data_IF_119949352144
#
_entry.id   IF_119949352144
#
_cell.length_a   1.000
_cell.length_b   1.000
_cell.length_c   1.000
_cell.angle_alpha   90.00
_cell.angle_beta   90.00
_cell.angle_gamma   90.00
#
_symmetry.space_group_name_H-M   'P 1'
#
loop_
_entity.id
_entity.type
_entity.pdbx_description
1 polymer ?
#
# COMPACT_ATOMS: atom_id res chain seq x y z
N UNK A 1 41.12 28.98 10.03
CA UNK A 1 39.77 28.32 9.59
C UNK A 1 39.15 28.06 8.30
N UNK A 2 39.97 28.21 7.09
CA UNK A 2 38.97 28.05 6.25
C UNK A 2 40.41 27.09 5.15
N UNK A 3 41.21 26.70 6.07
CA UNK A 3 42.11 25.96 4.82
C UNK A 3 41.94 24.35 5.04
N UNK A 4 40.97 24.06 5.62
CA UNK A 4 40.34 22.48 5.39
C UNK A 4 39.19 22.04 4.85
N UNK A 5 37.94 22.99 5.10
CA UNK A 5 36.68 22.80 4.21
C UNK A 5 36.59 22.68 3.05
N UNK A 6 37.51 23.96 2.84
CA UNK A 6 37.60 24.32 1.65
C UNK A 6 38.44 23.47 0.41
N UNK A 7 39.27 23.03 1.32
CA UNK A 7 40.31 21.74 0.39
C UNK A 7 38.78 20.39 -0.30
N UNK A 8 38.39 20.35 1.12
CA UNK A 8 37.36 19.04 1.30
C UNK A 8 35.93 19.34 -0.21
N UNK A 9 35.81 20.32 -0.04
CA UNK A 9 34.94 21.06 -0.78
C UNK A 9 35.51 20.32 -2.20
N UNK A 10 35.94 21.09 -2.65
CA UNK A 10 37.22 20.99 -3.80
C UNK A 10 37.54 19.90 -4.49
N UNK A 11 38.04 18.85 -3.06
CA UNK A 11 38.01 17.70 -3.71
C UNK A 11 36.68 16.82 -4.01
N UNK A 12 35.90 17.41 -3.12
CA UNK A 12 34.48 16.30 -3.65
C UNK A 12 34.04 16.84 -5.04
N UNK A 13 34.16 18.13 -5.29
CA UNK A 13 33.43 19.00 -6.75
C UNK A 13 34.44 18.51 -8.21
N UNK A 14 35.80 17.89 -7.49
CA UNK A 14 36.41 17.20 -8.88
C UNK A 14 36.01 15.83 -8.88
N UNK A 15 35.28 15.26 -7.84
CA UNK A 15 35.00 13.74 -7.70
C UNK A 15 33.59 13.89 -8.44
N UNK A 16 32.97 14.40 -8.51
CA UNK A 16 31.25 14.79 -9.03
C UNK A 16 31.11 13.82 -10.50
N UNK A 17 32.03 13.61 -11.50
CA UNK A 17 32.06 13.10 -12.48
C UNK A 17 31.67 11.32 -12.04
N UNK A 18 32.33 11.20 -10.84
CA UNK A 18 32.06 9.53 -10.72
C UNK A 18 30.23 9.43 -10.13
N UNK A 19 30.11 10.31 -9.31
CA UNK A 19 28.53 9.95 -9.15
C UNK A 19 27.70 10.02 -10.77
N UNK A 20 28.27 11.11 -11.66
CA UNK A 20 27.20 10.29 -12.56
C UNK A 20 27.31 9.47 -13.15
N UNK A 21 28.31 8.82 -13.31
CA UNK A 21 29.22 7.34 -13.25
C UNK A 21 28.08 6.53 -13.46
N UNK A 22 28.11 6.92 -11.80
CA UNK A 22 27.35 5.48 -10.98
C UNK A 22 25.87 5.96 -10.89
N UNK A 23 25.62 6.71 -10.94
CA UNK A 23 23.67 7.13 -11.51
C UNK A 23 23.18 6.79 -12.34
N UNK A 24 24.18 6.93 -13.26
CA UNK A 24 23.29 6.95 -14.56
C UNK A 24 23.66 5.15 -14.95
N UNK A 25 24.26 4.23 -14.36
CA UNK A 25 23.72 2.91 -14.76
C UNK A 25 22.07 2.34 -14.13
N UNK A 26 21.60 3.32 -13.20
CA UNK A 26 20.54 3.19 -12.80
C UNK A 26 19.11 4.31 -13.25
N UNK A 27 19.67 4.68 -14.13
CA UNK A 27 18.47 5.39 -15.10
C UNK A 27 17.68 4.78 -15.72
N UNK A 28 16.27 4.81 -15.71
CA UNK A 28 15.00 4.22 -15.88
C UNK A 28 14.53 2.78 -14.92
N UNK A 29 15.27 3.07 -13.91
CA UNK A 29 14.51 2.02 -12.73
C UNK A 29 13.48 2.70 -11.81
N UNK A 30 12.73 3.59 -12.33
CA UNK A 30 11.72 4.35 -11.96
C UNK A 30 11.91 4.97 -10.40
N UNK A 31 13.25 5.59 -10.35
CA UNK A 31 13.16 7.13 -9.58
C UNK A 31 13.75 7.68 -10.34
N UNK A 32 13.86 9.39 -10.54
CA UNK A 32 13.82 10.25 -11.02
C UNK A 32 16.16 10.31 -10.93
N UNK A 33 16.19 11.23 -12.23
CA UNK A 33 18.01 10.97 -12.01
C UNK A 33 18.35 12.20 -11.29
N UNK A 34 17.60 12.81 -10.74
CA UNK A 34 18.02 13.63 -9.89
C UNK A 34 18.04 13.12 -8.31
N UNK A 35 17.51 12.88 -8.36
CA UNK A 35 17.35 11.75 -6.54
C UNK A 35 18.12 11.33 -6.69
N UNK A 36 18.80 10.00 -8.15
CA UNK A 36 19.83 8.83 -7.68
C UNK A 36 20.66 10.03 -7.32
N UNK A 37 21.42 11.27 -8.15
CA UNK A 37 22.37 11.78 -8.28
C UNK A 37 22.80 12.58 -6.92
N UNK A 38 21.75 12.86 -6.19
CA UNK A 38 21.03 13.58 -5.40
C UNK A 38 21.93 12.55 -3.51
N UNK A 39 21.32 10.99 -3.75
CA UNK A 39 22.19 10.10 -3.18
C UNK A 39 23.04 9.80 -3.24
N UNK A 40 23.88 9.85 -4.62
CA UNK A 40 25.30 9.49 -4.99
C UNK A 40 26.02 10.20 -4.57
N UNK A 41 25.70 11.77 -4.13
CA UNK A 41 26.14 13.17 -3.75
C UNK A 41 26.64 12.72 -2.48
N UNK A 42 25.45 11.93 -1.95
CA UNK A 42 25.59 12.23 -0.38
C UNK A 42 26.63 10.68 0.02
N UNK A 43 26.93 9.84 -0.92
CA UNK A 43 27.93 8.65 -0.50
C UNK A 43 29.32 9.26 -0.75
N UNK A 44 29.35 10.25 -2.13
CA UNK A 44 30.82 10.89 -2.31
C UNK A 44 31.35 11.39 -1.65
N UNK A 45 30.46 12.19 -0.54
CA UNK A 45 30.66 12.93 0.94
C UNK A 45 31.35 12.35 2.05
N UNK A 46 30.82 10.92 2.12
CA UNK A 46 30.81 10.11 3.30
C UNK A 46 31.96 9.41 2.85
N UNK A 47 32.30 8.85 1.42
CA UNK A 47 33.80 8.47 1.09
C UNK A 47 34.91 9.55 1.28
N UNK A 48 34.41 10.73 1.12
CA UNK A 48 35.59 11.48 1.26
C UNK A 48 36.30 11.47 2.91
N UNK A 49 35.00 11.56 3.89
CA UNK A 49 35.32 11.52 5.02
C UNK A 49 35.66 9.98 5.51
N UNK A 50 35.58 9.19 4.85
CA UNK A 50 35.69 7.69 5.38
C UNK A 50 37.29 7.17 4.83
N UNK A 51 37.57 8.20 3.93
CA UNK A 51 38.72 7.54 2.76
C UNK A 51 40.19 7.72 3.72
N UNK A 52 40.63 6.80 3.54
CA UNK A 52 42.32 6.47 4.38
C UNK A 52 43.31 6.18 3.13
N UNK A 53 44.28 7.95 3.03
CA UNK A 53 45.07 7.88 1.85
C UNK A 53 46.31 6.75 2.21
N UNK A 54 46.33 6.12 3.67
CA UNK A 54 47.95 5.30 4.08
C UNK A 54 47.65 3.60 3.53
N UNK A 55 46.50 3.36 2.72
CA UNK A 55 46.09 2.45 2.09
C UNK A 55 46.61 2.14 0.75
N UNK A 56 46.82 2.99 0.14
CA UNK A 56 47.71 2.79 -0.82
C UNK A 56 46.87 2.60 -2.29
N UNK A 57 45.46 2.62 -1.95
CA UNK A 57 44.75 2.28 -3.09
C UNK A 57 43.63 3.66 -3.66
N UNK A 58 43.81 3.76 -5.21
CA UNK A 58 42.84 4.75 -5.58
C UNK A 58 41.50 5.15 -4.85
N UNK A 59 41.46 6.34 -4.97
CA UNK A 59 40.10 6.91 -3.91
C UNK A 59 38.63 6.75 -4.64
N UNK A 60 38.74 6.20 -6.16
CA UNK A 60 37.72 5.94 -6.59
C UNK A 60 37.34 4.16 -6.29
N UNK A 61 38.59 3.62 -6.15
CA UNK A 61 37.98 1.94 -5.60
C UNK A 61 37.41 1.70 -4.50
N UNK A 62 37.40 3.13 -3.25
CA UNK A 62 36.70 3.24 -2.23
C UNK A 62 35.57 3.51 -2.37
N UNK A 63 35.17 4.68 -3.43
CA UNK A 63 34.07 5.64 -3.23
C UNK A 63 33.15 5.00 -3.91
N UNK A 64 33.53 4.05 -4.60
CA UNK A 64 32.77 3.43 -6.15
C UNK A 64 31.07 2.57 -5.39
N UNK A 65 31.82 1.58 -4.52
CA UNK A 65 31.10 0.87 -3.49
C UNK A 65 30.22 1.97 -2.59
N UNK A 66 30.80 2.97 -2.10
CA UNK A 66 29.68 3.60 -1.08
C UNK A 66 28.60 4.16 -1.38
N UNK A 67 29.36 4.72 -2.96
CA UNK A 67 28.05 6.03 -3.24
C UNK A 67 26.96 4.92 -4.45
N UNK A 68 27.41 3.72 -4.62
CA UNK A 68 26.20 2.61 -5.19
C UNK A 68 25.59 1.89 -3.67
N UNK A 69 26.07 2.05 -3.26
CA UNK A 69 25.59 1.83 -1.33
C UNK A 69 24.44 2.65 -1.02
N UNK A 70 24.47 4.33 -0.88
CA UNK A 70 23.69 5.03 -1.00
C UNK A 70 22.65 5.09 -2.42
N UNK A 71 22.66 4.61 -3.36
CA UNK A 71 22.20 4.83 -4.68
C UNK A 71 20.94 3.62 -4.18
N UNK A 72 21.64 2.65 -3.82
CA UNK A 72 20.84 1.26 -3.44
C UNK A 72 20.04 1.18 -2.19
N UNK A 73 20.29 2.04 -1.41
CA UNK A 73 19.59 2.58 -0.29
C UNK A 73 18.31 3.42 -0.90
N UNK A 74 18.34 3.84 -2.15
CA UNK A 74 17.08 4.64 -1.98
C UNK A 74 16.30 3.73 -2.88
N UNK A 75 16.64 2.34 -3.70
CA UNK A 75 15.54 1.69 -3.84
C UNK A 75 15.17 0.67 -2.86
N UNK A 76 15.97 0.89 -1.71
CA UNK A 76 15.53 -0.25 -0.34
C UNK A 76 14.30 0.73 0.26
N UNK A 77 14.62 1.91 0.90
CA UNK A 77 13.54 2.81 1.00
C UNK A 77 12.80 3.68 0.56
N UNK A 78 12.56 3.35 -0.99
CA UNK A 78 11.62 3.81 -1.87
C UNK A 78 10.65 2.44 -1.89
N UNK A 79 9.01 3.42 -2.51
CA UNK A 79 8.39 2.16 -2.81
C UNK A 79 6.92 2.99 -2.36
N UNK A 80 6.12 2.88 -3.54
CA UNK A 80 4.51 3.46 -3.03
C UNK A 80 3.65 3.30 -1.70
N UNK A 81 4.23 1.96 -1.37
CA UNK A 81 3.33 1.09 -0.46
C UNK A 81 4.64 0.93 0.58
N UNK A 82 4.77 1.63 2.39
CA UNK A 82 5.27 1.21 2.92
C UNK A 82 5.39 0.00 3.23
N UNK A 83 6.19 -1.30 2.98
CA UNK A 83 6.18 -2.15 3.58
C UNK A 83 7.31 -2.88 4.75
N UNK A 84 7.29 -3.97 5.59
CA UNK A 84 8.31 -4.32 6.46
C UNK A 84 9.56 -4.67 5.81
N UNK A 85 10.79 -4.37 6.13
CA UNK A 85 12.42 -4.38 5.24
C UNK A 85 12.06 -5.45 5.86
N UNK A 86 11.82 -6.87 6.33
CA UNK A 86 12.31 -8.30 6.45
C UNK A 86 11.42 -8.89 5.01
N UNK A 87 10.44 -8.47 5.15
CA UNK A 87 9.25 -9.29 4.16
C UNK A 87 9.88 -8.19 2.32
N UNK A 88 10.43 -7.08 2.18
CA UNK A 88 11.34 -6.62 1.04
C UNK A 88 12.55 -7.30 1.07
N UNK A 89 13.64 -7.50 2.04
CA UNK A 89 14.33 -8.26 1.80
C UNK A 89 14.68 -9.89 1.01
N UNK A 90 13.03 -10.83 1.35
CA UNK A 90 12.61 -11.74 1.35
C UNK A 90 12.11 -11.70 0.19
N UNK A 91 11.05 -10.84 -0.15
CA UNK A 91 10.86 -10.24 -1.94
C UNK A 91 11.78 -10.53 -2.72
N UNK A 92 12.77 -9.44 -2.65
CA UNK A 92 14.43 -9.59 -3.48
C UNK A 92 14.79 -11.44 -3.46
N UNK A 93 14.86 -11.92 -2.31
CA UNK A 93 15.49 -13.64 -2.60
C UNK A 93 14.27 -14.09 -3.17
N UNK A 94 13.06 -13.94 -2.86
CA UNK A 94 11.94 -14.97 -3.53
C UNK A 94 12.18 -15.02 -4.93
N UNK A 95 12.62 -13.34 -5.67
CA UNK A 95 12.81 -13.36 -7.24
C UNK A 95 13.85 -13.40 -7.53
N UNK A 96 15.33 -13.58 -7.08
CA UNK A 96 16.19 -14.25 -6.97
C UNK A 96 16.13 -16.09 -7.39
N UNK A 97 15.90 -16.36 -6.61
CA UNK A 97 15.38 -17.84 -6.36
C UNK A 97 14.60 -18.11 -7.56
N UNK A 98 13.54 -17.49 -7.39
CA UNK A 98 12.72 -17.58 -9.02
C UNK A 98 13.22 -17.71 -10.22
N UNK A 99 14.31 -16.40 -10.45
CA UNK A 99 15.50 -16.37 -11.73
C UNK A 99 16.44 -17.74 -11.72
N UNK A 100 16.94 -17.85 -10.65
CA UNK A 100 17.75 -18.94 -10.66
C UNK A 100 17.01 -20.22 -11.25
N UNK A 101 15.93 -20.80 -10.31
CA UNK A 101 14.95 -22.14 -10.55
C UNK A 101 15.07 -21.94 -12.49
N UNK A 102 14.22 -20.79 -12.95
CA UNK A 102 13.93 -20.40 -14.25
C UNK A 102 15.32 -20.68 -15.00
N UNK A 103 16.97 -20.81 -14.91
CA UNK A 103 17.62 -20.91 -15.69
C UNK A 103 18.22 -22.66 -15.88
N UNK A 104 17.99 -22.95 -14.51
CA UNK A 104 18.51 -23.97 -14.14
C UNK A 104 17.09 -25.29 -14.93
N UNK A 105 15.92 -24.99 -14.40
CA UNK A 105 14.79 -26.02 -14.94
C UNK A 105 14.36 -25.75 -16.23
N UNK A 106 13.72 -23.99 -16.38
CA UNK A 106 13.35 -23.77 -17.72
C UNK A 106 12.13 -23.67 -17.73
N UNK A 107 11.65 -23.76 -16.12
CA UNK A 107 10.10 -23.25 -15.60
C UNK A 107 9.96 -22.51 -14.19
N UNK A 108 8.58 -21.60 -14.04
CA UNK A 108 8.67 -21.71 -12.46
C UNK A 108 8.54 -22.26 -11.76
N UNK A 109 9.50 -21.80 -10.44
CA UNK A 109 9.31 -22.66 -9.27
C UNK A 109 7.83 -22.45 -8.98
N UNK A 110 7.25 -23.82 -7.78
CA UNK A 110 5.70 -23.43 -6.86
C UNK A 110 6.71 -23.22 -5.74
N UNK A 111 5.72 -22.18 -5.23
CA UNK A 111 5.31 -21.25 -3.63
C UNK A 111 5.75 -23.24 -2.33
N UNK A 112 5.64 -23.91 -2.69
CA UNK A 112 6.32 -24.94 -2.21
C UNK A 112 7.99 -24.88 -2.18
N UNK A 113 8.55 -25.26 -3.25
CA UNK A 113 9.75 -25.56 -3.71
C UNK A 113 10.58 -23.68 -3.02
N UNK A 114 9.82 -22.89 -3.17
CA UNK A 114 10.32 -21.36 -2.97
C UNK A 114 10.35 -21.67 -1.24
N UNK A 115 9.74 -22.65 -0.73
CA UNK A 115 9.49 -22.25 0.56
C UNK A 115 10.69 -23.23 1.05
N UNK A 116 10.79 -24.35 0.76
CA UNK A 116 11.98 -25.17 0.75
C UNK A 116 13.55 -24.80 0.82
N UNK A 117 13.27 -23.91 -0.90
CA UNK A 117 14.87 -23.30 -0.72
C UNK A 117 15.44 -21.99 0.35
N UNK A 118 14.31 -21.82 0.55
CA UNK A 118 14.61 -19.89 0.78
C UNK A 118 14.57 -20.46 2.63
N UNK A 119 14.30 -21.53 3.13
CA UNK A 119 13.67 -21.86 4.32
C UNK A 119 12.61 -21.19 5.11
N UNK A 120 11.28 -20.78 4.54
CA UNK A 120 10.33 -19.61 5.48
C UNK A 120 9.17 -20.73 4.91
N UNK A 121 8.32 -19.84 5.75
CA UNK A 121 6.17 -20.42 5.26
C UNK A 121 6.19 -19.94 3.84
N UNK A 122 5.33 -20.54 3.70
CA UNK A 122 4.59 -20.39 2.30
C UNK A 122 3.85 -18.84 2.57
N UNK A 123 3.64 -19.03 3.33
CA UNK A 123 2.90 -17.96 4.13
C UNK A 123 3.55 -16.29 3.81
N UNK A 124 4.47 -16.56 4.28
CA UNK A 124 5.55 -15.29 4.42
C UNK A 124 5.94 -15.26 3.09
N UNK A 125 5.63 -16.26 1.96
CA UNK A 125 6.75 -16.19 0.66
C UNK A 125 5.62 -15.03 -0.45
N UNK A 126 4.13 -15.90 0.29
CA UNK A 126 3.22 -15.45 -0.63
C UNK A 126 2.90 -14.06 -0.41
N UNK A 127 2.59 -13.17 1.11
CA UNK A 127 3.58 -11.90 1.57
C UNK A 127 4.35 -10.95 1.09
N UNK A 128 5.38 -11.92 0.57
CA UNK A 128 6.75 -10.89 0.12
C UNK A 128 6.43 -10.76 -1.00
N UNK A 129 5.86 -11.65 -2.15
CA UNK A 129 5.13 -11.92 -3.06
C UNK A 129 4.37 -10.66 -3.88
N UNK A 130 3.77 -10.51 -2.73
CA UNK A 130 2.38 -9.05 -2.87
C UNK A 130 2.60 -8.26 -2.14
N UNK A 131 3.62 -7.81 -1.67
CA UNK A 131 4.66 -6.59 -1.24
C UNK A 131 5.22 -6.43 -2.20
N UNK A 132 5.81 -7.07 -2.85
CA UNK A 132 6.79 -6.71 -4.09
C UNK A 132 6.00 -6.26 -5.24
N UNK A 133 5.02 -6.50 -5.46
CA UNK A 133 3.72 -6.03 -7.00
C UNK A 133 4.29 -4.25 -6.65
N UNK A 134 4.21 -3.77 -7.95
CA UNK A 134 4.04 -2.34 -8.06
C UNK A 134 2.85 -1.75 -7.99
N UNK A 135 2.55 -0.62 -7.57
CA UNK A 135 1.29 -0.59 -7.74
C UNK A 135 0.97 0.27 -8.76
N UNK A 136 -0.38 -0.05 -9.15
CA UNK A 136 -0.94 0.01 -10.41
C UNK A 136 -1.85 1.73 -10.53
N UNK A 137 -1.37 2.48 -11.68
CA UNK A 137 -2.02 4.18 -11.82
C UNK A 137 -3.02 3.89 -12.35
N UNK A 138 -4.30 4.52 -11.16
CA UNK A 138 -5.70 4.68 -11.66
C UNK A 138 -5.66 5.53 -13.21
N UNK A 139 -4.70 6.41 -13.71
CA UNK A 139 -4.70 7.39 -14.47
C UNK A 139 -3.21 7.20 -14.89
N UNK A 140 -3.21 6.58 -15.99
CA UNK A 140 -1.95 5.95 -16.74
C UNK A 140 -1.64 7.02 -17.66
N UNK A 141 -0.32 7.82 -17.55
CA UNK A 141 -0.31 8.80 -18.59
C UNK A 141 0.48 8.20 -20.10
N UNK A 142 0.05 8.68 -20.74
CA UNK A 142 0.56 8.47 -22.27
C UNK A 142 -0.48 7.41 -23.56
N UNK A 143 -0.29 6.51 -24.28
CA UNK A 143 -0.61 5.98 -25.32
C UNK A 143 -1.90 4.74 -24.19
N UNK A 144 -1.80 5.02 -22.80
CA UNK A 144 -2.91 4.26 -22.61
C UNK A 144 -3.91 5.50 -21.58
N UNK A 145 -3.81 6.41 -22.40
CA UNK A 145 -4.80 7.81 -21.21
C UNK A 145 -6.11 7.29 -21.82
N UNK A 146 -6.96 6.34 -22.61
CA UNK A 146 -8.13 6.07 -22.58
C UNK A 146 -8.47 4.54 -22.16
N UNK A 147 -7.71 4.59 -21.04
CA UNK A 147 -7.75 3.51 -20.05
C UNK A 147 -7.73 3.49 -18.63
N UNK A 148 -8.49 4.62 -18.44
CA UNK A 148 -8.52 5.21 -17.05
C UNK A 148 -9.65 4.22 -16.22
N UNK A 149 -9.12 3.72 -15.18
CA UNK A 149 -10.03 2.60 -14.30
C UNK A 149 -10.49 3.48 -13.44
N UNK A 150 -11.92 3.01 -13.36
CA UNK A 150 -13.14 3.52 -13.18
C UNK A 150 -13.11 2.43 -11.58
N UNK A 151 -12.91 3.26 -10.57
CA UNK A 151 -13.21 2.63 -9.10
C UNK A 151 -15.14 2.74 -8.93
N UNK A 152 -15.32 1.82 -9.14
CA UNK A 152 -17.12 1.26 -8.65
C UNK A 152 -16.99 1.91 -7.38
N UNK A 153 -18.19 2.96 -7.63
CA UNK A 153 -18.46 3.19 -6.55
C UNK A 153 -19.75 3.79 -5.95
N UNK A 154 -20.27 3.38 -4.95
CA UNK A 154 -21.82 3.22 -4.34
C UNK A 154 -22.75 4.54 -4.95
N UNK A 155 -23.76 4.13 -5.68
CA UNK A 155 -24.28 5.10 -6.47
C UNK A 155 -25.33 5.97 -5.14
N UNK A 156 -25.34 7.18 -5.62
CA UNK A 156 -26.23 8.03 -5.20
C UNK A 156 -27.47 8.33 -5.37
N UNK A 157 -27.59 7.12 -6.59
CA UNK A 157 -28.95 7.07 -7.32
C UNK A 157 -29.33 5.83 -6.35
N UNK A 158 -28.56 5.21 -6.30
CA UNK A 158 -29.51 4.01 -5.65
C UNK A 158 -29.34 4.07 -4.10
N UNK A 159 -28.87 4.86 -3.28
CA UNK A 159 -28.75 5.17 -1.86
C UNK A 159 -30.19 6.30 -1.97
N UNK A 160 -30.51 6.65 -3.27
CA UNK A 160 -31.37 7.64 -2.97
C UNK A 160 -32.63 7.09 -3.05
N UNK A 161 -32.80 5.75 -3.63
CA UNK A 161 -34.09 5.38 -4.25
C UNK A 161 -34.27 4.24 -2.98
N UNK A 162 -33.14 3.94 -2.62
CA UNK A 162 -33.57 2.79 -1.39
C UNK A 162 -34.33 3.96 -0.40
N UNK A 163 -33.65 4.89 0.04
CA UNK A 163 -34.53 5.75 1.45
C UNK A 163 -35.68 6.52 0.93
N UNK A 164 -35.78 6.42 -0.59
CA UNK A 164 -37.85 7.04 -1.42
C UNK A 164 -38.23 5.66 -0.65
N UNK A 165 -38.05 4.62 -1.70
CA UNK A 165 -38.54 3.27 -0.97
C UNK A 165 -38.88 2.63 0.81
N UNK A 166 -38.02 3.16 1.48
CA UNK A 166 -38.12 2.55 2.63
C UNK A 166 -39.10 4.10 3.36
N UNK A 167 -38.94 5.06 2.49
CA UNK A 167 -39.84 6.18 3.01
C UNK A 167 -41.49 5.76 2.95
N UNK A 168 -41.57 5.22 1.82
CA UNK A 168 -43.28 4.83 1.29
C UNK A 168 -43.45 3.64 2.16
N UNK A 169 -42.49 2.67 2.11
CA UNK A 169 -42.91 1.63 2.93
C UNK A 169 -43.19 1.87 4.47
N UNK A 170 -42.63 2.80 5.33
CA UNK A 170 -42.72 3.07 6.21
C UNK A 170 -44.01 3.63 6.56
N UNK A 171 -44.85 5.05 5.49
CA UNK A 171 -45.85 5.53 5.45
C UNK A 171 -47.02 4.66 5.09
N UNK A 172 -46.72 3.34 4.51
CA UNK A 172 -48.46 2.43 4.34
C UNK A 172 -48.10 1.34 5.65
N UNK A 173 -47.32 1.43 6.56
CA UNK A 173 -47.04 0.95 8.09
C UNK A 173 -48.48 1.55 9.10
N UNK A 174 -49.56 0.92 9.94
CA UNK A 174 -49.93 1.52 10.70
C UNK A 174 -49.97 2.18 11.19
N UNK A 175 -50.12 3.49 12.11
CA UNK A 175 -49.38 4.32 12.96
C UNK A 175 -48.49 4.10 14.11
N UNK A 176 -48.88 2.78 15.21
CA UNK A 176 -48.60 2.36 15.90
C UNK A 176 -47.19 1.72 15.43
N UNK A 177 -47.49 0.96 14.44
CA UNK A 177 -45.92 -0.18 13.55
C UNK A 177 -44.92 0.95 13.36
N UNK A 178 -45.69 2.06 12.93
CA UNK A 178 -44.68 3.35 12.49
C UNK A 178 -43.67 3.74 13.60
N UNK A 179 -44.69 4.07 14.50
CA UNK A 179 -43.77 4.57 15.72
C UNK A 179 -43.03 3.55 16.89
N UNK A 180 -43.56 2.19 16.73
CA UNK A 180 -42.44 1.48 16.96
C UNK A 180 -41.32 1.23 16.56
N UNK A 181 -41.40 1.15 14.91
CA UNK A 181 -39.94 1.13 14.50
C UNK A 181 -39.06 2.39 14.44
N UNK A 182 -39.68 4.12 14.84
CA UNK A 182 -39.17 5.00 15.05
C UNK A 182 -38.51 5.04 16.41
N UNK A 183 -39.62 4.73 17.47
CA UNK A 183 -38.27 4.36 18.80
C UNK A 183 -37.34 3.51 18.42
N UNK A 184 -37.60 2.51 18.14
CA UNK A 184 -36.23 1.30 17.96
C UNK A 184 -35.32 1.74 17.22
N UNK A 185 -34.90 2.39 15.41
CA UNK A 185 -34.15 3.01 14.75
C UNK A 185 -33.98 4.11 14.47
N UNK A 186 -34.74 4.95 15.11
CA UNK A 186 -34.44 6.04 14.45
C UNK A 186 -33.93 6.94 15.92
N UNK A 187 -35.00 6.58 17.11
CA UNK A 187 -34.97 7.06 18.51
C UNK A 187 -33.41 6.31 19.12
N UNK A 188 -33.16 5.49 19.02
CA UNK A 188 -32.32 3.95 18.98
C UNK A 188 -32.70 3.76 20.71
N UNK A 189 -33.99 3.10 20.63
CA UNK A 189 -34.46 2.93 22.06
C UNK A 189 -34.45 1.05 21.98
N UNK A 190 -33.98 0.76 23.23
CA UNK A 190 -34.17 -0.35 23.19
C UNK A 190 -35.60 -1.12 23.31
N UNK A 191 -35.62 -3.03 23.13
CA UNK A 191 -37.01 -3.14 23.50
C UNK A 191 -38.11 -2.99 24.46
N UNK A 192 -36.74 -2.88 25.58
CA UNK A 192 -37.38 -2.68 26.93
C UNK A 192 -38.18 -1.21 27.25
N UNK A 193 -37.09 0.02 26.62
CA UNK A 193 -37.55 1.10 26.56
C UNK A 193 -38.63 1.26 26.01
N UNK A 194 -38.69 1.04 24.65
CA UNK A 194 -40.03 0.65 23.54
C UNK A 194 -41.11 0.46 24.08
N UNK A 195 -41.47 -0.82 24.63
CA UNK A 195 -42.20 -1.44 25.58
C UNK A 195 -42.71 -0.77 27.03
N UNK A 196 -42.01 0.12 27.55
CA UNK A 196 -42.23 1.40 28.47
C UNK A 196 -42.84 2.68 27.83
N UNK A 197 -42.58 2.93 27.21
CA UNK A 197 -43.49 3.92 25.97
C UNK A 197 -44.69 3.51 25.88
N UNK A 198 -44.45 2.27 24.99
CA UNK A 198 -45.94 2.10 24.48
C UNK A 198 -47.15 0.85 25.21
N UNK A 199 -46.57 1.13 26.84
CA UNK A 199 -47.37 0.49 27.87
C UNK A 199 -47.88 -0.89 27.18
N UNK A 200 -46.32 -1.54 26.95
CA UNK A 200 -46.87 -2.84 26.55
C UNK A 200 -45.36 -3.71 27.14
N UNK A 201 -45.25 -5.34 27.07
CA UNK A 201 -44.45 -6.11 27.64
C UNK A 201 -43.03 -6.65 26.19
N UNK A 202 -41.99 -6.45 26.57
CA UNK A 202 -40.79 -6.63 25.54
C UNK A 202 -40.63 -7.57 24.94
N UNK A 203 -41.88 -8.39 25.00
CA UNK A 203 -41.63 -9.92 24.63
C UNK A 203 -42.90 -9.28 23.12
N UNK A 204 -43.98 -8.83 23.54
CA UNK A 204 -44.76 -8.46 22.34
C UNK A 204 -44.19 -7.22 21.81
N UNK A 205 -43.29 -6.20 22.10
CA UNK A 205 -42.35 -5.88 20.69
C UNK A 205 -41.66 -6.65 20.13
N UNK A 206 -40.43 -7.48 20.66
CA UNK A 206 -39.99 -8.16 19.93
C UNK A 206 -40.72 -9.19 18.83
N UNK A 207 -42.15 -9.50 18.62
CA UNK A 207 -42.64 -10.10 18.61
C UNK A 207 -43.15 -9.27 17.10
N UNK A 208 -43.48 -7.96 17.36
CA UNK A 208 -44.27 -7.17 16.68
C UNK A 208 -43.29 -6.25 15.89
N UNK A 209 -42.03 -6.26 16.13
CA UNK A 209 -41.02 -5.57 15.86
C UNK A 209 -40.88 -6.88 14.18
N UNK A 210 -40.28 -8.40 14.94
CA UNK A 210 -40.10 -8.97 13.81
C UNK A 210 -41.14 -9.38 12.81
N UNK A 211 -42.74 -9.00 12.67
CA UNK A 211 -43.41 -9.07 12.05
C UNK A 211 -43.51 -7.53 11.02
N UNK A 212 -42.93 -6.85 11.22
CA UNK A 212 -43.01 -5.12 11.04
C UNK A 212 -42.16 -5.37 9.82
N UNK A 213 -40.97 -5.83 10.25
CA UNK A 213 -39.06 -5.77 9.60
C UNK A 213 -39.53 -6.94 8.24
N UNK A 214 -40.69 -8.42 8.49
CA UNK A 214 -40.89 -8.83 7.51
C UNK A 214 -41.23 -8.59 6.59
N UNK A 215 -42.40 -7.69 6.77
CA UNK A 215 -43.35 -7.05 6.14
C UNK A 215 -43.00 -5.97 5.29
N UNK A 216 -42.31 -5.11 5.60
CA UNK A 216 -41.13 -4.15 4.94
C UNK A 216 -40.05 -5.21 4.65
N UNK A 217 -39.24 -5.94 3.94
CA UNK A 217 -38.80 -6.42 3.75
C UNK A 217 -39.56 -6.64 2.06
N UNK A 218 -40.60 -7.63 2.55
CA UNK A 218 -41.24 -8.28 1.18
C UNK A 218 -41.79 -6.89 0.33
N UNK A 219 -41.94 -5.65 1.02
CA UNK A 219 -42.34 -5.24 0.22
C UNK A 219 -41.14 -4.24 -0.63
N UNK A 220 -40.43 -4.29 -0.11
CA UNK A 220 -39.13 -3.56 -0.40
C UNK A 220 -38.20 -4.04 -1.63
N UNK A 221 -38.67 -5.78 -1.98
CA UNK A 221 -38.39 -6.37 -3.01
C UNK A 221 -39.43 -6.95 -3.70
N UNK A 222 -40.62 -6.55 -3.56
CA UNK A 222 -41.45 -5.73 -4.92
C UNK A 222 -41.20 -4.72 -5.59
#
# INVERSE_FOLDING_TARGET
>A
MVTDKTRRSAFIEQNLGLVHACAGRFRGRGIEYDDLYGAGCMGLVKATDGFDEGRGVCFSTYAVPVILGEIKKLFREGGTVKVSRSLKELGLRVNAAREHHRKLCGTEPTLSQLAEELGESVENITLAIQAAQPALSLTPEGENSDRQIDIPVESPEEELADKIGLAEVLESLPEEDRLLIRLRFYANRTQSETAKVLHTTQVQISRRERKILRKMRERLLE
#
